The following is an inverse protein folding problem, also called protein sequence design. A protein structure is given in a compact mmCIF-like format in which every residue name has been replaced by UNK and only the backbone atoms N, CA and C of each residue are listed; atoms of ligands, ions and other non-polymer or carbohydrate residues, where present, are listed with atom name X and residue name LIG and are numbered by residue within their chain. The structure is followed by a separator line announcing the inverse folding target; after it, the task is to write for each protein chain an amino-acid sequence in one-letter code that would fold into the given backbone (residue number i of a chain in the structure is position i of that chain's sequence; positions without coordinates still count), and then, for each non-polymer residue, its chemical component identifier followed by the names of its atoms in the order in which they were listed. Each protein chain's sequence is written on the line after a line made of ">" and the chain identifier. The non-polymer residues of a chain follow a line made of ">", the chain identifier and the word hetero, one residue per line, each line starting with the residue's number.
data_IF_635058197478
#
_entry.id   IF_635058197478
#
_cell.length_a   1.000
_cell.length_b   1.000
_cell.length_c   1.000
_cell.angle_alpha   90.00
_cell.angle_beta   90.00
_cell.angle_gamma   90.00
#
_symmetry.space_group_name_H-M   'P 1'
#
loop_
_entity.id
_entity.type
_entity.pdbx_description
1 polymer ?
#
# COMPACT_ATOMS: atom_id res chain seq x y z
N UNK A 1 -56.89 26.27 -55.62
CA UNK A 1 -55.28 27.07 -54.83
C UNK A 1 -54.93 26.52 -53.67
N UNK A 2 -53.67 25.73 -53.27
CA UNK A 2 -53.44 25.31 -52.14
C UNK A 2 -53.20 25.97 -51.10
N UNK A 3 -53.38 25.43 -49.82
CA UNK A 3 -52.43 25.77 -48.36
C UNK A 3 -53.28 25.71 -47.09
N UNK A 4 -53.37 24.20 -46.53
CA UNK A 4 -52.05 23.67 -45.48
C UNK A 4 -52.46 24.16 -44.07
N UNK A 5 -53.24 22.79 -43.57
CA UNK A 5 -53.20 23.18 -42.07
C UNK A 5 -51.95 22.91 -41.56
N UNK A 6 -51.81 24.15 -40.46
CA UNK A 6 -50.54 23.79 -39.60
C UNK A 6 -50.41 23.19 -38.85
N UNK A 7 -49.73 21.97 -38.46
CA UNK A 7 -49.65 21.18 -37.75
C UNK A 7 -48.45 21.48 -36.66
N UNK A 8 -48.98 21.57 -35.74
CA UNK A 8 -47.99 22.84 -33.90
C UNK A 8 -47.70 21.37 -34.02
N UNK A 9 -46.17 21.02 -34.06
CA UNK A 9 -45.26 20.64 -33.43
C UNK A 9 -45.00 20.29 -31.72
N UNK A 10 -45.06 19.73 -31.66
CA UNK A 10 -45.15 19.98 -29.76
C UNK A 10 -43.42 19.25 -29.35
N UNK A 11 -42.68 20.30 -29.67
CA UNK A 11 -41.43 19.43 -28.68
C UNK A 11 -41.19 18.90 -27.72
N UNK A 12 -41.33 17.89 -27.63
CA UNK A 12 -41.41 17.72 -26.33
C UNK A 12 -39.54 17.08 -25.97
N UNK A 13 -39.34 18.19 -25.62
CA UNK A 13 -37.52 18.31 -24.81
C UNK A 13 -37.57 17.73 -23.80
N UNK A 14 -37.01 16.30 -24.13
CA UNK A 14 -36.40 14.98 -22.83
C UNK A 14 -35.04 15.40 -22.45
N UNK A 15 -35.41 16.42 -21.06
CA UNK A 15 -34.28 16.16 -20.31
C UNK A 15 -33.80 14.83 -19.91
N UNK A 16 -32.47 14.41 -20.98
CA UNK A 16 -32.46 13.31 -20.03
C UNK A 16 -31.14 14.02 -18.51
N UNK A 17 -31.67 13.42 -17.76
CA UNK A 17 -30.99 13.56 -16.64
C UNK A 17 -29.45 13.04 -16.98
N UNK A 18 -28.37 13.52 -17.00
CA UNK A 18 -26.92 13.42 -16.76
C UNK A 18 -27.11 12.90 -15.24
N UNK A 19 -26.59 11.70 -15.93
CA UNK A 19 -26.34 11.26 -14.62
C UNK A 19 -24.55 11.22 -14.49
N UNK A 20 -24.28 12.55 -14.20
CA UNK A 20 -22.72 12.48 -13.76
C UNK A 20 -22.54 11.71 -12.79
N UNK A 21 -21.95 10.58 -13.50
CA UNK A 21 -20.63 9.87 -12.51
C UNK A 21 -19.73 11.25 -12.34
N UNK A 22 -20.20 11.58 -11.10
CA UNK A 22 -19.08 12.31 -10.00
C UNK A 22 -18.03 10.99 -9.69
N UNK A 23 -16.91 11.26 -10.56
CA UNK A 23 -15.62 10.30 -9.73
C UNK A 23 -15.65 10.98 -8.58
N UNK A 24 -16.15 10.52 -7.69
CA UNK A 24 -15.54 11.03 -5.85
C UNK A 24 -14.26 11.66 -6.10
N UNK A 25 -13.96 13.12 -5.86
CA UNK A 25 -12.68 13.31 -5.71
C UNK A 25 -11.83 12.18 -4.63
N UNK A 26 -10.44 12.50 -5.18
CA UNK A 26 -9.59 11.64 -3.66
C UNK A 26 -9.61 12.39 -2.68
N UNK A 27 -10.04 11.80 -1.08
CA UNK A 27 -10.26 12.33 -0.26
C UNK A 27 -9.21 11.89 1.07
N UNK A 28 -8.80 12.63 1.53
CA UNK A 28 -8.10 12.89 2.88
C UNK A 28 -8.47 11.81 3.59
N UNK A 29 -8.38 10.77 4.31
CA UNK A 29 -8.90 10.10 5.43
C UNK A 29 -7.96 9.61 6.87
N UNK A 30 -8.04 10.68 7.55
CA UNK A 30 -6.69 10.75 8.88
C UNK A 30 -6.75 9.86 9.71
N UNK A 31 -5.62 9.42 9.92
CA UNK A 31 -5.40 7.90 11.29
C UNK A 31 -4.70 8.70 12.29
N UNK A 32 -4.83 8.49 13.37
CA UNK A 32 -4.53 8.50 14.37
C UNK A 32 -5.17 8.45 16.00
N UNK A 33 -3.90 8.49 17.09
CA UNK A 33 -4.48 8.14 18.27
C UNK A 33 -5.97 8.71 18.63
N UNK A 34 -6.36 9.58 18.40
CA UNK A 34 -7.40 10.83 19.06
C UNK A 34 -7.74 11.71 17.97
N UNK A 35 -9.05 12.14 17.65
CA UNK A 35 -9.82 12.55 17.08
C UNK A 35 -9.21 12.84 15.63
N UNK A 36 -8.95 12.16 14.97
CA UNK A 36 -8.81 11.93 13.61
C UNK A 36 -9.92 10.60 13.10
N UNK A 37 -10.77 10.35 11.47
CA UNK A 37 -11.59 10.32 10.76
C UNK A 37 -11.43 8.61 11.26
N UNK A 38 -10.39 7.95 11.62
CA UNK A 38 -10.22 6.34 12.01
C UNK A 38 -8.74 6.68 12.90
N UNK A 39 -9.03 5.43 14.29
CA UNK A 39 -8.00 4.94 14.64
C UNK A 39 -7.59 3.80 14.61
N UNK A 40 -7.53 3.46 13.40
CA UNK A 40 -6.82 2.05 13.20
C UNK A 40 -6.57 1.94 11.21
N UNK A 41 -5.64 1.78 10.89
CA UNK A 41 -5.35 1.55 9.56
C UNK A 41 -6.28 0.72 8.50
N UNK A 42 -6.69 -0.44 8.93
CA UNK A 42 -7.16 -1.23 8.70
C UNK A 42 -8.79 -0.61 8.67
N UNK A 43 -9.47 -0.25 9.62
CA UNK A 43 -10.90 0.65 9.45
C UNK A 43 -10.63 1.51 8.75
N UNK A 44 -9.60 2.40 7.82
CA UNK A 44 -9.22 3.45 7.36
C UNK A 44 -9.94 3.05 5.98
N UNK A 45 -8.73 1.61 5.63
CA UNK A 45 -8.55 1.06 4.42
C UNK A 45 -10.41 0.39 4.29
N UNK A 46 -11.02 0.36 4.83
CA UNK A 46 -12.45 -0.35 4.93
C UNK A 46 -13.09 0.71 4.05
N UNK A 47 -12.66 1.62 4.74
CA UNK A 47 -13.84 2.99 3.90
C UNK A 47 -13.44 3.57 3.10
N UNK A 48 -11.79 3.84 3.32
CA UNK A 48 -11.35 4.12 1.49
C UNK A 48 -11.58 4.01 -0.20
N UNK A 49 -11.62 3.92 -0.88
CA UNK A 49 -12.18 3.93 -2.29
C UNK A 49 -10.53 4.13 -3.12
N UNK A 50 -10.55 3.85 -4.43
CA UNK A 50 -9.36 4.22 -5.59
C UNK A 50 -9.58 5.76 -5.41
N UNK A 51 -8.28 6.37 -5.22
CA UNK A 51 -7.54 7.15 -5.39
C UNK A 51 -7.84 8.16 -3.76
N UNK A 52 -8.36 7.33 -2.78
CA UNK A 52 -7.83 8.42 -1.64
C UNK A 52 -6.60 8.57 -0.65
N UNK A 53 -6.27 9.18 -0.12
CA UNK A 53 -5.04 9.33 0.67
C UNK A 53 -5.50 8.94 2.16
N UNK A 54 -4.82 8.10 2.89
CA UNK A 54 -4.79 7.64 4.31
C UNK A 54 -3.80 8.42 4.85
N UNK A 55 -3.96 9.38 5.64
CA UNK A 55 -2.84 10.35 6.27
C UNK A 55 -2.45 9.58 7.85
N UNK A 56 -1.12 9.13 7.91
CA UNK A 56 -1.14 8.18 9.44
C UNK A 56 -0.50 9.72 10.29
N UNK A 57 -1.01 9.51 11.43
CA UNK A 57 0.30 10.73 12.31
C UNK A 57 1.85 9.89 12.88
N UNK A 58 2.34 10.81 13.37
CA UNK A 58 3.42 10.33 13.94
C UNK A 58 3.85 9.39 15.04
N UNK A 59 3.13 8.04 15.06
CA UNK A 59 2.93 7.36 15.93
C UNK A 59 3.44 5.45 15.48
N UNK A 60 3.13 4.68 16.40
CA UNK A 60 3.71 3.19 16.35
C UNK A 60 2.16 2.82 15.91
N UNK A 61 1.64 2.08 15.15
CA UNK A 61 0.44 1.44 14.67
C UNK A 61 0.80 0.26 14.95
N UNK A 62 0.18 -0.81 15.55
CA UNK A 62 0.54 -2.39 15.92
C UNK A 62 -1.29 -2.98 15.67
N UNK A 63 -1.38 -2.94 14.45
CA UNK A 63 -2.95 -3.24 14.13
C UNK A 63 -2.86 -4.74 14.43
N UNK A 64 -3.44 -5.40 15.54
CA UNK A 64 -4.04 -7.00 15.38
C UNK A 64 -3.87 -7.90 14.05
N UNK A 65 -3.66 -7.59 13.21
CA UNK A 65 -3.75 -7.93 12.19
C UNK A 65 -2.67 -7.63 10.87
N UNK A 66 -2.58 -8.57 9.41
CA UNK A 66 -2.05 -7.79 8.87
C UNK A 66 -2.90 -7.13 7.88
N UNK A 67 -2.21 -5.96 7.39
CA UNK A 67 -2.43 -4.31 6.83
C UNK A 67 -2.90 -5.07 5.34
N UNK A 68 -3.80 -4.93 4.94
CA UNK A 68 -4.17 -5.77 3.54
C UNK A 68 -5.10 -4.45 2.62
N UNK A 69 -4.27 -3.98 1.72
CA UNK A 69 -4.75 -2.70 0.90
C UNK A 69 -6.26 -3.47 -0.02
N UNK A 70 -6.47 -4.17 0.13
CA UNK A 70 -7.39 -5.33 -0.63
C UNK A 70 -7.88 -4.56 -2.32
N UNK A 71 -6.51 -4.83 -2.77
CA UNK A 71 -6.36 -4.56 -4.02
C UNK A 71 -6.96 -3.02 -4.92
N UNK A 72 -7.65 -2.12 -3.59
CA UNK A 72 -7.77 -0.54 -3.87
C UNK A 72 -6.42 0.48 -4.11
N UNK A 73 -6.08 0.87 -5.50
CA UNK A 73 -5.22 2.11 -5.84
C UNK A 73 -5.44 3.46 -4.27
N UNK A 74 -5.15 2.86 -3.84
CA UNK A 74 -4.99 4.11 -2.44
C UNK A 74 -3.25 4.44 -1.75
N UNK A 75 -3.34 6.08 -1.66
CA UNK A 75 -2.06 5.75 -0.97
C UNK A 75 -2.14 5.77 0.67
N UNK A 76 -1.18 5.35 1.07
CA UNK A 76 -1.39 4.97 2.55
C UNK A 76 -0.05 5.88 3.21
N UNK A 77 0.05 6.79 3.57
CA UNK A 77 1.20 8.09 3.74
C UNK A 77 1.43 8.05 4.82
N UNK A 78 2.63 7.89 5.62
CA UNK A 78 2.84 8.34 7.17
C UNK A 78 3.48 9.92 6.47
N UNK A 79 3.99 10.49 7.96
CA UNK A 79 4.51 11.48 8.19
C UNK A 79 6.38 11.29 8.44
N UNK A 80 7.33 12.65 8.54
CA UNK A 80 8.61 12.59 8.46
C UNK A 80 8.50 13.53 9.60
N UNK A 81 9.46 12.97 10.53
CA UNK A 81 10.40 13.84 11.39
C UNK A 81 11.25 14.85 11.50
N UNK A 82 11.72 16.02 11.90
CA UNK A 82 12.37 17.17 11.66
C UNK A 82 13.84 16.53 10.76
N UNK A 83 14.39 15.46 10.28
CA UNK A 83 15.53 15.21 9.71
C UNK A 83 14.92 14.85 8.81
N UNK A 84 13.54 14.59 8.22
CA UNK A 84 12.96 14.14 6.96
C UNK A 84 12.74 12.74 6.62
N UNK A 85 12.90 12.09 8.25
CA UNK A 85 13.17 10.36 7.68
C UNK A 85 11.66 10.22 8.55
N UNK A 86 11.47 8.76 7.87
CA UNK A 86 9.41 8.73 8.10
C UNK A 86 9.46 8.37 9.86
N UNK A 87 8.24 8.83 10.63
CA UNK A 87 8.07 8.35 11.40
C UNK A 87 6.80 7.95 11.94
N UNK A 88 6.17 7.62 10.81
CA UNK A 88 4.94 6.20 11.49
C UNK A 88 5.28 5.44 10.80
N UNK A 89 4.87 4.42 12.22
CA UNK A 89 5.45 3.01 12.17
C UNK A 89 4.56 2.12 12.06
N UNK A 90 4.45 1.30 11.37
CA UNK A 90 3.87 0.22 11.16
C UNK A 90 4.53 -1.06 11.80
N UNK A 91 4.16 -1.57 12.98
CA UNK A 91 4.51 -2.87 13.47
C UNK A 91 3.63 -4.20 13.69
N UNK A 92 4.34 -5.03 13.10
CA UNK A 92 3.74 -6.20 13.37
C UNK A 92 3.73 -7.03 14.62
N UNK A 93 4.25 -6.60 15.76
CA UNK A 93 4.69 -6.72 16.79
C UNK A 93 5.36 -8.66 16.84
N UNK A 94 5.79 -8.93 16.15
CA UNK A 94 6.70 -10.36 16.08
C UNK A 94 5.61 -11.48 15.75
N UNK A 95 4.36 -11.35 15.48
CA UNK A 95 3.56 -11.94 15.18
C UNK A 95 2.58 -12.19 14.21
N UNK A 96 2.89 -11.51 13.15
CA UNK A 96 1.99 -11.97 11.86
C UNK A 96 3.07 -10.35 10.80
N UNK A 97 2.63 -10.97 9.29
CA UNK A 97 3.76 -9.98 8.51
C UNK A 97 2.99 -8.40 8.48
N UNK A 98 3.60 -7.45 8.63
CA UNK A 98 2.74 -6.23 8.30
C UNK A 98 1.94 -6.11 7.52
N UNK A 99 2.34 -6.31 6.16
CA UNK A 99 1.69 -5.44 4.74
C UNK A 99 2.01 -6.59 3.70
N UNK A 100 0.61 -6.93 3.56
CA UNK A 100 0.19 -7.86 2.10
C UNK A 100 -0.69 -6.35 0.78
N UNK A 101 0.14 -6.99 -0.33
CA UNK A 101 -0.32 -6.65 -1.21
C UNK A 101 -1.26 -8.25 -2.49
N UNK A 102 -2.00 -8.83 -2.58
CA UNK A 102 -2.26 -10.26 -3.13
C UNK A 102 -3.80 -9.98 -4.58
N UNK A 103 -4.02 -8.84 -3.86
CA UNK A 103 -5.70 -8.75 -5.50
C UNK A 103 -5.02 -8.13 -5.86
N UNK A 104 -4.19 -7.92 -6.75
CA UNK A 104 -3.90 -7.23 -8.32
C UNK A 104 -3.88 -5.96 -8.18
N UNK A 105 -3.21 -5.46 -6.80
CA UNK A 105 -2.28 -4.16 -6.60
C UNK A 105 -1.31 -3.72 -7.50
N UNK A 106 -1.60 -2.46 -8.04
CA UNK A 106 -0.75 -1.78 -9.19
C UNK A 106 0.07 -0.50 -8.83
N UNK A 107 0.50 -0.40 -9.58
CA UNK A 107 0.99 1.38 -9.43
C UNK A 107 0.65 2.38 -8.48
N UNK A 108 -0.84 2.31 -8.58
CA UNK A 108 -1.73 3.48 -7.96
C UNK A 108 -1.62 3.06 -6.60
N UNK A 109 -1.75 2.03 -6.49
CA UNK A 109 -1.76 1.70 -4.61
C UNK A 109 -0.21 1.87 -4.45
N UNK A 110 -0.33 2.93 -3.37
CA UNK A 110 1.18 3.56 -2.92
C UNK A 110 1.43 3.87 -1.33
N UNK A 111 2.50 3.61 -0.87
CA UNK A 111 3.30 3.60 0.65
C UNK A 111 4.29 4.62 0.58
N UNK A 112 4.25 5.35 1.38
CA UNK A 112 4.80 6.67 1.38
C UNK A 112 5.78 7.07 2.64
N UNK A 113 6.55 6.83 2.94
CA UNK A 113 7.40 8.01 4.32
C UNK A 113 6.29 6.71 5.99
N UNK A 114 6.57 5.55 5.44
CA UNK A 114 6.90 4.64 6.30
C UNK A 114 7.64 3.66 7.45
N UNK A 115 7.34 3.80 8.24
CA UNK A 115 8.70 2.27 8.86
C UNK A 115 7.67 1.41 9.16
N UNK A 116 8.42 0.18 8.43
CA UNK A 116 7.58 -1.05 8.58
C UNK A 116 8.46 -2.10 9.49
N UNK A 117 8.12 -3.06 10.37
CA UNK A 117 9.10 -3.43 11.23
C UNK A 117 8.73 -4.70 12.22
N UNK A 118 9.22 -5.27 12.76
CA UNK A 118 8.56 -6.62 13.47
C UNK A 118 7.66 -7.33 12.67
N UNK A 119 7.20 -7.30 11.49
CA UNK A 119 6.90 -8.59 11.01
C UNK A 119 7.64 -9.73 11.21
N UNK A 120 6.62 -10.87 11.12
CA UNK A 120 7.24 -12.41 11.52
C UNK A 120 6.15 -12.90 10.40
N UNK A 121 6.61 -13.59 9.15
CA UNK A 121 6.06 -14.86 8.68
C UNK A 121 6.51 -15.75 7.83
N UNK A 122 6.15 -16.37 7.38
CA UNK A 122 7.52 -17.50 6.49
C UNK A 122 7.71 -16.82 5.23
N UNK A 123 7.13 -16.25 4.48
CA UNK A 123 7.61 -15.41 3.62
C UNK A 123 6.80 -13.75 3.34
N UNK A 124 8.00 -12.94 3.13
CA UNK A 124 7.86 -11.46 3.46
C UNK A 124 7.38 -10.98 4.57
N UNK A 125 8.25 -10.99 5.63
CA UNK A 125 7.64 -10.75 7.06
C UNK A 125 7.32 -9.07 7.08
N UNK A 126 8.18 -8.20 6.52
CA UNK A 126 8.12 -6.95 5.96
C UNK A 126 6.35 -6.83 5.51
N UNK A 127 6.85 -7.21 3.98
CA UNK A 127 5.98 -7.23 3.18
C UNK A 127 5.88 -8.38 2.23
N UNK A 128 4.59 -8.81 1.41
CA UNK A 128 4.05 -9.66 0.73
C UNK A 128 3.43 -9.25 -0.38
N UNK A 129 4.15 -9.12 -1.46
CA UNK A 129 3.64 -8.58 -2.86
C UNK A 129 2.97 -10.23 -4.22
N UNK A 130 1.92 -10.28 -4.12
CA UNK A 130 2.13 -11.66 -5.07
C UNK A 130 0.75 -11.40 -5.83
N UNK A 131 1.22 -11.40 -7.37
CA UNK A 131 0.60 -11.02 -8.33
C UNK A 131 0.45 -9.42 -8.47
N UNK A 132 0.94 -8.84 -7.40
CA UNK A 132 1.22 -7.21 -6.82
C UNK A 132 2.34 -6.44 -7.31
N UNK A 133 1.82 -5.01 -7.78
CA UNK A 133 3.18 -4.14 -8.02
C UNK A 133 2.77 -3.08 -7.63
N UNK A 134 2.95 -2.63 -6.10
CA UNK A 134 2.73 -1.46 -5.53
C UNK A 134 4.19 -0.58 -5.72
N UNK A 135 3.77 0.90 -5.80
CA UNK A 135 4.27 1.83 -5.45
C UNK A 135 5.25 2.15 -3.44
N UNK A 136 6.46 1.96 -3.89
CA UNK A 136 6.86 2.35 -2.19
C UNK A 136 7.99 2.98 -2.75
N UNK A 137 7.86 4.43 -1.60
CA UNK A 137 8.51 5.81 -1.81
C UNK A 137 8.93 6.24 -0.12
N UNK A 138 10.11 6.17 -0.35
CA UNK A 138 10.96 6.45 1.26
C UNK A 138 10.25 5.69 2.70
N UNK A 139 10.24 3.97 2.12
CA UNK A 139 9.89 3.20 3.25
C UNK A 139 11.22 2.89 3.77
N UNK A 140 11.10 2.34 5.01
CA UNK A 140 12.21 2.05 6.14
C UNK A 140 11.82 0.18 6.39
N UNK A 141 11.99 -0.52 5.93
CA UNK A 141 11.89 -1.86 6.12
C UNK A 141 12.70 -2.77 7.40
N UNK A 142 12.66 -2.51 8.32
CA UNK A 142 13.66 -3.15 9.86
C UNK A 142 13.14 -3.60 10.75
N UNK A 143 14.28 -4.94 11.34
CA UNK A 143 13.88 -5.79 11.90
C UNK A 143 12.92 -6.98 11.83
N UNK A 144 11.74 -7.14 10.50
CA UNK A 144 11.56 -8.37 9.63
C UNK A 144 11.89 -9.11 9.87
N UNK A 145 11.34 -10.69 9.93
CA UNK A 145 11.84 -11.98 10.28
C UNK A 145 10.84 -12.95 9.43
N UNK A 146 11.60 -13.28 8.45
CA UNK A 146 10.82 -14.35 7.45
C UNK A 146 11.28 -16.08 7.75
N UNK A 147 10.07 -16.98 7.86
CA UNK A 147 10.64 -18.48 8.08
C UNK A 147 10.90 -18.91 7.03
N UNK A 148 10.83 -18.82 5.71
CA UNK A 148 11.12 -19.15 4.53
C UNK A 148 12.15 -17.81 3.75
N UNK A 149 11.55 -16.86 3.09
CA UNK A 149 11.99 -15.80 1.92
C UNK A 149 11.56 -14.49 2.50
N UNK A 150 12.55 -13.74 2.40
CA UNK A 150 12.05 -12.07 2.18
C UNK A 150 11.47 -11.57 3.55
N UNK A 151 12.97 -11.51 4.51
CA UNK A 151 12.85 -11.03 5.89
C UNK A 151 12.24 -9.52 5.55
N UNK A 152 12.26 -8.67 5.14
CA UNK A 152 12.28 -7.09 4.87
C UNK A 152 10.37 -7.42 3.87
N UNK A 153 10.77 -8.06 2.37
CA UNK A 153 10.25 -8.19 1.40
C UNK A 153 10.05 -9.67 0.72
N UNK A 154 8.94 -10.37 -0.22
CA UNK A 154 8.87 -11.02 -0.74
C UNK A 154 7.98 -10.78 -1.70
N UNK A 155 8.66 -10.62 -3.16
CA UNK A 155 7.48 -10.78 -4.39
C UNK A 155 7.92 -11.99 -5.53
N UNK A 156 6.12 -12.48 -5.19
CA UNK A 156 6.13 -13.35 -6.22
C UNK A 156 5.26 -12.67 -7.49
N UNK A 157 5.88 -12.82 -9.00
CA UNK A 157 4.87 -12.75 -9.80
C UNK A 157 4.61 -11.17 -10.10
N UNK A 158 4.81 -10.35 -9.17
CA UNK A 158 4.49 -9.13 -9.16
C UNK A 158 5.59 -8.34 -9.25
N UNK A 159 6.04 -7.16 -9.78
CA UNK A 159 6.76 -6.01 -9.48
C UNK A 159 6.69 -4.79 -9.35
N UNK A 160 7.20 -4.76 -8.19
CA UNK A 160 6.90 -3.31 -7.49
C UNK A 160 7.90 -2.49 -8.07
N UNK A 161 7.58 -1.15 -7.30
CA UNK A 161 8.88 0.09 -7.62
C UNK A 161 9.08 0.66 -6.62
N UNK A 162 10.45 0.56 -6.34
CA UNK A 162 10.76 1.33 -5.06
C UNK A 162 11.70 2.53 -5.17
N UNK A 163 11.65 3.47 -4.55
CA UNK A 163 12.46 4.77 -4.48
C UNK A 163 12.49 4.89 -3.09
N UNK A 164 14.01 6.05 -3.01
CA UNK A 164 14.34 5.69 -1.88
C UNK A 164 14.25 4.84 -0.51
N UNK A 165 14.35 3.63 -0.65
CA UNK A 165 13.32 2.47 0.60
C UNK A 165 14.81 1.98 1.00
N UNK A 166 14.78 1.65 2.63
CA UNK A 166 15.75 1.37 3.17
C UNK A 166 15.37 0.12 3.82
N UNK A 167 16.14 -1.31 3.82
CA UNK A 167 16.45 -2.73 3.74
C UNK A 167 17.18 -2.38 4.70
N UNK A 168 16.72 -2.76 6.22
CA UNK A 168 17.91 -2.88 7.29
C UNK A 168 17.82 -4.09 8.52
N UNK A 169 18.70 -5.12 8.95
CA UNK A 169 18.39 -5.56 9.83
C UNK A 169 17.16 -6.62 9.73
N UNK A 170 16.97 -6.83 8.34
CA UNK A 170 15.57 -8.09 8.32
C UNK A 170 16.56 -9.48 8.07
N UNK A 171 16.04 -10.40 8.11
CA UNK A 171 16.48 -11.73 8.13
C UNK A 171 15.50 -12.90 7.43
N UNK A 172 15.98 -13.92 7.16
CA UNK A 172 15.14 -14.80 6.72
C UNK A 172 15.92 -16.72 7.19
N UNK A 173 15.45 -17.30 6.76
CA UNK A 173 16.35 -18.70 6.89
C UNK A 173 16.39 -19.23 5.25
N UNK A 174 15.98 -18.79 4.69
CA UNK A 174 16.00 -19.77 3.23
C UNK A 174 16.74 -18.58 2.47
N UNK A 175 15.86 -17.72 1.92
CA UNK A 175 16.33 -16.68 0.87
C UNK A 175 16.45 -15.50 0.83
N UNK A 176 17.28 -14.13 0.84
CA UNK A 176 16.74 -12.81 1.10
C UNK A 176 16.16 -12.31 2.21
N UNK A 177 17.11 -12.22 2.99
CA UNK A 177 16.76 -11.35 4.23
C UNK A 177 16.17 -9.90 4.11
N UNK A 178 16.26 -9.32 3.05
CA UNK A 178 16.18 -7.85 3.21
C UNK A 178 14.89 -8.05 2.39
N UNK A 179 14.98 -8.53 0.74
CA UNK A 179 14.21 -8.75 -0.02
C UNK A 179 14.49 -10.16 -0.93
N UNK A 180 13.56 -10.89 -1.32
CA UNK A 180 13.49 -12.19 -2.34
C UNK A 180 12.63 -11.46 -3.20
N UNK A 181 12.94 -12.48 -4.66
CA UNK A 181 12.02 -11.78 -5.87
C UNK A 181 11.66 -13.01 -6.74
N UNK A 182 10.34 -13.97 -6.64
CA UNK A 182 10.42 -15.04 -7.41
C UNK A 182 9.58 -14.40 -8.57
N UNK A 183 9.98 -14.78 -9.71
CA UNK A 183 9.41 -14.55 -11.06
C UNK A 183 8.67 -12.55 -11.08
N UNK A 184 9.88 -12.14 -10.59
CA UNK A 184 9.29 -10.63 -10.46
C UNK A 184 10.38 -10.29 -10.67
N UNK A 185 10.16 -8.90 -11.05
CA UNK A 185 11.31 -7.57 -11.42
C UNK A 185 11.45 -6.36 -11.18
N UNK A 186 11.48 -6.41 -9.53
CA UNK A 186 11.26 -5.02 -9.04
C UNK A 186 11.81 -3.99 -9.57
N UNK A 187 12.11 -2.55 -9.72
CA UNK A 187 12.76 -1.13 -9.76
C UNK A 187 12.76 -0.97 -8.36
N UNK A 188 14.19 -1.30 -8.58
CA UNK A 188 14.97 -0.06 -7.43
C UNK A 188 15.93 1.04 -7.60
N UNK A 189 15.15 1.79 -7.02
CA UNK A 189 16.25 3.36 -7.26
C UNK A 189 16.35 4.12 -5.60
N UNK A 190 17.89 4.36 -5.72
CA UNK A 190 18.22 5.00 -4.82
C UNK A 190 17.86 4.26 -3.23
N UNK A 191 17.60 2.65 -3.63
CA UNK A 191 17.46 1.94 -2.14
C UNK A 191 18.79 1.20 -1.65
N UNK A 192 18.60 1.19 -0.53
CA UNK A 192 19.62 1.01 0.46
C UNK A 192 19.23 -0.83 1.40
N UNK A 193 20.90 -1.38 1.02
CA UNK A 193 20.03 -2.60 1.89
C UNK A 193 21.46 -2.81 2.68
N UNK A 194 21.42 -3.02 4.12
CA UNK A 194 22.37 -2.76 5.03
C UNK A 194 21.75 -3.83 6.33
N UNK A 195 22.44 -4.76 6.84
CA UNK A 195 22.58 -5.94 7.81
C UNK A 195 21.57 -6.97 7.55
N UNK A 196 21.28 -7.18 6.40
CA UNK A 196 20.15 -8.34 6.20
C UNK A 196 20.89 -9.43 5.94
N UNK A 197 20.62 -10.91 7.01
CA UNK A 197 20.82 -12.02 6.69
C UNK A 197 19.97 -13.16 6.28
N UNK A 198 20.36 -13.90 5.42
CA UNK A 198 19.68 -15.34 4.86
C UNK A 198 20.42 -16.22 5.54
N UNK A 199 19.86 -17.08 6.71
CA UNK A 199 20.75 -18.03 7.68
C UNK A 199 20.44 -19.38 6.86
N UNK A 200 21.07 -19.49 5.43
CA UNK A 200 21.22 -21.22 5.09
C UNK A 200 21.98 -22.13 6.42
N UNK A 201 20.78 -22.89 7.26
CA UNK A 201 21.04 -23.55 8.43
C UNK A 201 21.21 -25.30 7.49
N UNK A 202 20.83 -24.90 6.63
CA UNK A 202 21.35 -26.46 5.90
C UNK A 202 22.02 -26.50 4.32
N UNK A 203 22.91 -25.70 4.77
CA UNK A 203 24.05 -25.65 3.88
C UNK A 203 24.94 -27.40 3.78
#
# INVERSE_FOLDING_TARGET
>A
MRRTSSRLALFLTLALPGISSLTAAAEMISVCAEGCDHTSINAAIATARDGDVIQLSAETYAEGSVISTDGKAITLRGVLDERGAPASVLDGAGSHRVLICEHGEDSGTVFENLVIRNGENDIGGGMYNDFSSPTLTNCTFTGNTAGDDGGGMSNHVGSPMLTDCTFMNNSSIFSGGGMHNEFSHPILIRCTFADNSADNEYG
#
